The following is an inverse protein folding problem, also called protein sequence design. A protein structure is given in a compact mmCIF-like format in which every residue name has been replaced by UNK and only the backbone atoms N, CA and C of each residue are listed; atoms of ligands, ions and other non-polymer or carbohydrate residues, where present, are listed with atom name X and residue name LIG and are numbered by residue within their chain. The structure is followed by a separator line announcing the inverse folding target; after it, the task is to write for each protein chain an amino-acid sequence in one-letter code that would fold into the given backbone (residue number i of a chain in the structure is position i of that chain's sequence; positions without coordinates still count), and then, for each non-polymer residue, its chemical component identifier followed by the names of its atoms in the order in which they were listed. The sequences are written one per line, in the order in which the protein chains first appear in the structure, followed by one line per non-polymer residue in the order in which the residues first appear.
data_IF_213587698096
#
_entry.id   IF_213587698096
#
_cell.length_a   1.000
_cell.length_b   1.000
_cell.length_c   1.000
_cell.angle_alpha   90.00
_cell.angle_beta   90.00
_cell.angle_gamma   90.00
#
_symmetry.space_group_name_H-M   'P 1'
#
loop_
_entity.id
_entity.type
_entity.pdbx_description
1 polymer ?
#
# COMPACT_ATOMS: atom_id res chain seq x y z
N UNK A 1 4.88 -24.26 -31.79
CA UNK A 1 3.92 -24.15 -31.46
C UNK A 1 3.69 -22.73 -30.69
N UNK A 2 2.11 -22.20 -31.23
CA UNK A 2 2.09 -20.68 -30.77
C UNK A 2 1.53 -20.94 -29.24
N UNK A 3 1.97 -20.16 -29.05
CA UNK A 3 1.53 -20.33 -26.57
C UNK A 3 -0.15 -19.80 -26.91
N UNK A 4 -1.09 -20.36 -26.24
CA UNK A 4 -2.75 -20.24 -26.45
C UNK A 4 -3.23 -18.52 -25.93
N UNK A 5 -2.54 -18.37 -25.25
CA UNK A 5 -2.54 -17.05 -24.29
C UNK A 5 -2.34 -16.23 -25.22
N UNK A 6 -1.80 -15.74 -26.57
CA UNK A 6 -1.37 -15.06 -27.82
C UNK A 6 -3.07 -14.77 -28.03
N UNK A 7 -3.72 -15.41 -28.22
CA UNK A 7 -4.90 -15.67 -28.92
C UNK A 7 -6.17 -15.18 -28.75
N UNK A 8 -6.32 -14.40 -27.72
CA UNK A 8 -7.54 -14.36 -26.54
C UNK A 8 -7.91 -12.99 -26.69
N UNK A 9 -6.97 -11.95 -27.20
CA UNK A 9 -7.29 -10.46 -27.72
C UNK A 9 -7.12 -9.88 -26.38
N UNK A 10 -6.40 -9.79 -25.37
CA UNK A 10 -6.14 -8.76 -24.33
C UNK A 10 -5.33 -7.77 -25.39
N UNK A 11 -5.52 -6.21 -24.45
CA UNK A 11 -4.75 -5.42 -24.83
C UNK A 11 -3.39 -5.45 -24.10
N UNK A 12 -3.76 -5.68 -22.81
CA UNK A 12 -2.31 -5.70 -22.05
C UNK A 12 -2.51 -6.94 -21.05
N UNK A 13 -1.30 -7.10 -19.97
CA UNK A 13 -1.09 -7.81 -19.34
C UNK A 13 -0.38 -7.97 -18.11
N UNK A 14 -1.38 -7.95 -16.63
CA UNK A 14 -0.51 -7.93 -15.40
C UNK A 14 0.37 -9.22 -14.77
N UNK A 15 1.67 -9.22 -14.60
CA UNK A 15 2.09 -10.12 -14.06
C UNK A 15 2.57 -10.16 -12.42
N UNK A 16 2.17 -10.76 -11.83
CA UNK A 16 2.85 -10.62 -10.39
C UNK A 16 3.68 -12.05 -10.77
N UNK A 17 5.27 -11.45 -9.70
CA UNK A 17 6.47 -12.14 -10.36
C UNK A 17 6.41 -13.15 -9.31
N UNK A 18 5.01 -14.29 -9.11
CA UNK A 18 5.38 -15.07 -8.09
C UNK A 18 4.36 -16.05 -8.41
N UNK A 19 4.56 -17.11 -8.52
CA UNK A 19 3.79 -18.34 -8.57
C UNK A 19 2.74 -18.47 -7.62
N UNK A 20 1.56 -19.04 -7.53
CA UNK A 20 0.62 -19.17 -7.06
C UNK A 20 1.35 -19.51 -5.67
N UNK A 21 1.51 -20.70 -5.64
CA UNK A 21 2.11 -22.04 -4.62
C UNK A 21 3.52 -20.79 -3.36
N UNK A 22 3.88 -19.99 -4.05
CA UNK A 22 4.90 -19.18 -3.45
C UNK A 22 4.08 -17.84 -2.59
N UNK A 23 2.82 -17.80 -2.88
CA UNK A 23 1.61 -16.75 -2.40
C UNK A 23 2.41 -15.49 -1.92
N UNK A 24 2.83 -15.23 -0.85
CA UNK A 24 3.63 -13.80 -0.22
C UNK A 24 4.71 -14.38 0.27
N UNK A 25 5.42 -15.28 0.57
CA UNK A 25 6.49 -15.61 1.13
C UNK A 25 7.66 -15.29 0.62
N UNK A 26 8.00 -16.03 -0.59
CA UNK A 26 9.68 -15.70 -1.44
C UNK A 26 9.27 -14.31 -1.38
N UNK A 27 10.59 -13.12 -1.83
CA UNK A 27 10.32 -11.90 -2.34
C UNK A 27 10.21 -12.35 -4.03
N UNK A 28 9.33 -11.15 -4.55
CA UNK A 28 8.87 -11.65 -5.80
C UNK A 28 9.94 -11.27 -6.92
N UNK A 29 10.05 -12.37 -7.69
CA UNK A 29 11.39 -12.68 -8.80
C UNK A 29 10.97 -12.01 -10.10
N UNK A 30 11.83 -10.70 -9.86
CA UNK A 30 11.54 -9.35 -11.11
C UNK A 30 12.28 -10.21 -12.39
N UNK A 31 13.03 -10.77 -12.47
CA UNK A 31 13.22 -11.56 -13.29
C UNK A 31 12.51 -12.23 -14.57
N UNK A 32 11.76 -12.93 -14.19
CA UNK A 32 10.47 -13.65 -14.73
C UNK A 32 9.50 -12.35 -15.80
N UNK A 33 9.44 -11.36 -14.73
CA UNK A 33 8.98 -10.41 -15.42
C UNK A 33 9.85 -10.29 -16.81
N UNK A 34 11.03 -9.83 -16.90
CA UNK A 34 11.60 -9.91 -18.13
C UNK A 34 11.25 -10.98 -19.13
N UNK A 35 11.81 -12.31 -18.73
CA UNK A 35 11.46 -13.45 -19.54
C UNK A 35 9.25 -13.50 -20.20
N UNK A 36 8.53 -12.86 -19.43
CA UNK A 36 7.20 -12.80 -19.83
C UNK A 36 6.97 -12.01 -21.11
N UNK A 37 8.02 -10.62 -20.74
CA UNK A 37 7.89 -10.00 -21.82
C UNK A 37 8.50 -9.88 -22.73
N UNK A 38 9.31 -10.88 -22.96
CA UNK A 38 10.37 -11.66 -24.22
C UNK A 38 9.01 -12.37 -24.92
N UNK A 39 8.32 -13.16 -23.95
CA UNK A 39 7.58 -14.00 -24.55
C UNK A 39 6.34 -13.86 -25.25
N UNK A 40 6.07 -12.51 -24.75
CA UNK A 40 4.43 -12.21 -25.47
C UNK A 40 4.59 -10.88 -26.14
N UNK A 41 3.67 -10.47 -27.23
CA UNK A 41 3.38 -9.22 -28.08
C UNK A 41 2.75 -8.27 -27.60
N UNK A 42 1.56 -8.48 -26.19
CA UNK A 42 1.33 -7.59 -25.94
C UNK A 42 1.75 -6.96 -24.54
N UNK A 43 1.67 -5.49 -24.13
CA UNK A 43 2.73 -4.99 -23.02
C UNK A 43 2.30 -5.30 -21.95
N UNK A 44 3.05 -5.49 -20.87
CA UNK A 44 3.35 -6.03 -19.56
C UNK A 44 3.81 -5.22 -18.51
N UNK A 45 2.14 -5.19 -17.91
CA UNK A 45 2.64 -4.56 -16.60
C UNK A 45 3.18 -5.22 -15.58
N UNK A 46 4.01 -4.66 -14.85
CA UNK A 46 4.78 -5.95 -13.87
C UNK A 46 4.05 -5.32 -12.47
N UNK A 47 4.20 -6.46 -11.08
CA UNK A 47 3.42 -6.44 -10.11
C UNK A 47 4.39 -7.28 -9.33
N UNK A 48 4.68 -6.70 -7.84
CA UNK A 48 4.94 -7.42 -7.18
C UNK A 48 6.18 -6.96 -6.39
N UNK A 49 6.26 -6.46 -4.82
CA UNK A 49 6.61 -6.00 -3.94
C UNK A 49 7.52 -4.73 -4.47
N UNK A 50 6.61 -4.02 -4.85
CA UNK A 50 6.78 -2.44 -4.85
C UNK A 50 6.40 -1.78 -3.73
N UNK A 51 7.03 -1.09 -2.73
CA UNK A 51 6.91 -0.55 -1.56
C UNK A 51 7.28 0.75 -1.32
N UNK A 52 8.08 0.96 -2.61
CA UNK A 52 9.09 2.38 -1.87
C UNK A 52 9.39 2.73 -3.61
N UNK A 53 10.11 3.89 -3.62
CA UNK A 53 10.22 4.45 -4.94
C UNK A 53 11.71 3.48 -5.33
N UNK A 54 12.62 3.31 -4.59
CA UNK A 54 13.41 2.41 -4.86
C UNK A 54 13.24 1.41 -5.84
N UNK A 55 12.33 0.48 -5.21
CA UNK A 55 11.60 -0.92 -5.59
C UNK A 55 11.08 -0.52 -7.34
N UNK A 56 10.88 0.75 -6.74
CA UNK A 56 9.28 0.94 -8.14
C UNK A 56 10.71 1.14 -9.64
N UNK A 57 11.90 1.79 -8.99
CA UNK A 57 12.91 2.17 -9.97
C UNK A 57 13.72 0.88 -10.20
N UNK A 58 14.13 0.06 -9.04
CA UNK A 58 14.58 -1.38 -9.86
C UNK A 58 13.64 -2.68 -10.20
N UNK A 59 12.34 -2.53 -10.36
CA UNK A 59 11.32 -3.71 -10.84
C UNK A 59 10.95 -3.36 -12.19
N UNK A 60 11.26 -1.87 -12.56
CA UNK A 60 11.64 -1.22 -14.37
C UNK A 60 12.80 -1.56 -14.55
N UNK A 61 13.93 -1.36 -14.16
CA UNK A 61 15.47 -1.59 -14.56
C UNK A 61 15.10 -3.35 -14.58
N UNK A 62 14.76 -4.37 -13.87
CA UNK A 62 14.87 -5.68 -13.73
C UNK A 62 14.18 -6.46 -15.29
N UNK A 63 13.23 -5.80 -15.13
CA UNK A 63 12.10 -6.70 -15.98
C UNK A 63 11.81 -5.71 -17.25
N UNK A 64 12.19 -4.66 -17.68
CA UNK A 64 12.28 -3.87 -19.10
C UNK A 64 11.09 -3.41 -19.06
N UNK A 65 9.76 -3.42 -18.08
CA UNK A 65 8.83 -3.22 -17.89
C UNK A 65 8.69 -2.00 -17.82
N UNK A 66 7.58 -1.27 -18.44
CA UNK A 66 7.29 0.45 -18.74
C UNK A 66 6.43 0.97 -17.35
N UNK A 67 5.13 -0.43 -17.04
CA UNK A 67 4.15 -0.14 -16.45
C UNK A 67 4.34 -1.15 -15.29
N UNK A 68 3.61 -0.21 -14.21
CA UNK A 68 3.91 -1.33 -13.08
C UNK A 68 2.89 -0.48 -12.60
N UNK A 69 2.27 -1.85 -11.78
CA UNK A 69 0.88 -2.34 -10.66
C UNK A 69 1.71 -2.02 -9.23
N UNK A 70 0.81 -1.55 -8.50
CA UNK A 70 1.10 -1.91 -6.86
C UNK A 70 0.11 -1.86 -6.01
N UNK A 71 0.12 -2.76 -5.36
CA UNK A 71 -1.12 -3.09 -4.41
C UNK A 71 -0.58 -2.72 -3.08
N UNK A 72 -0.05 -3.59 -2.58
CA UNK A 72 0.16 -3.72 -0.70
C UNK A 72 0.92 -2.27 -0.22
N UNK A 73 1.83 -2.06 -1.42
CA UNK A 73 2.63 -0.82 -1.00
C UNK A 73 2.33 0.58 -0.87
N UNK A 74 1.04 0.69 -1.89
CA UNK A 74 0.25 1.77 -1.84
C UNK A 74 -1.10 1.83 -0.45
N UNK A 75 -1.24 0.84 -0.16
CA UNK A 75 -2.06 0.71 1.03
C UNK A 75 -1.22 1.18 2.54
N UNK A 76 0.35 0.77 2.52
CA UNK A 76 0.95 1.05 3.67
C UNK A 76 1.65 2.44 3.21
N UNK A 77 1.95 3.06 2.26
CA UNK A 77 2.23 4.37 2.06
C UNK A 77 1.16 5.01 0.87
N UNK A 78 0.20 5.81 1.63
CA UNK A 78 -0.94 6.33 0.37
C UNK A 78 -0.47 7.35 -0.60
N UNK A 79 0.44 7.48 -0.28
CA UNK A 79 1.59 8.95 -1.37
C UNK A 79 2.25 7.89 -2.25
N UNK A 80 2.50 6.96 -2.26
CA UNK A 80 3.84 6.47 -2.89
C UNK A 80 3.66 6.48 -4.62
N UNK A 81 2.05 6.90 -5.07
CA UNK A 81 1.86 6.69 -6.26
C UNK A 81 2.57 8.68 -6.95
N UNK A 82 1.98 9.64 -5.91
CA UNK A 82 2.55 10.64 -6.34
C UNK A 82 4.18 10.95 -6.37
N UNK A 83 4.87 10.79 -5.24
CA UNK A 83 6.16 9.95 -4.92
C UNK A 83 6.68 9.77 -6.35
N UNK A 84 5.94 8.81 -6.93
CA UNK A 84 6.74 8.00 -8.16
C UNK A 84 6.53 8.82 -9.32
N UNK A 85 5.66 9.42 -9.79
CA UNK A 85 5.11 10.65 -10.62
C UNK A 85 6.01 11.93 -10.55
N UNK A 86 6.37 12.09 -9.39
CA UNK A 86 7.02 13.54 -9.08
C UNK A 86 8.23 13.01 -9.63
N UNK A 87 8.75 11.88 -9.36
CA UNK A 87 10.53 11.67 -9.14
C UNK A 87 10.60 11.62 -10.72
N UNK A 88 9.20 10.74 -11.57
CA UNK A 88 8.98 10.75 -13.38
C UNK A 88 9.73 11.81 -13.90
N UNK A 89 8.95 13.07 -13.24
CA UNK A 89 9.04 14.58 -13.49
C UNK A 89 9.96 15.45 -13.68
N UNK A 90 11.05 15.04 -12.93
CA UNK A 90 12.11 15.42 -12.28
C UNK A 90 11.94 16.42 -10.87
N UNK A 91 10.50 16.58 -10.63
CA UNK A 91 10.62 16.90 -9.11
C UNK A 91 10.71 16.85 -7.86
N UNK A 92 10.78 17.27 -7.17
CA UNK A 92 11.01 16.82 -5.80
C UNK A 92 10.20 15.78 -5.29
N UNK A 93 10.37 14.51 -4.46
CA UNK A 93 9.62 13.74 -4.19
C UNK A 93 9.42 14.12 -2.99
N UNK A 94 8.90 14.90 -1.93
CA UNK A 94 8.61 14.62 -0.40
C UNK A 94 8.07 13.52 0.16
N UNK A 95 7.77 12.84 0.67
CA UNK A 95 7.04 11.71 1.53
C UNK A 95 6.11 12.72 2.28
N UNK A 96 4.73 12.27 2.12
CA UNK A 96 3.95 12.75 3.15
C UNK A 96 3.88 12.52 4.49
N UNK A 97 3.86 13.34 5.33
CA UNK A 97 3.75 13.63 6.61
C UNK A 97 2.72 12.84 7.63
N UNK A 98 2.46 12.30 8.67
CA UNK A 98 1.72 11.98 9.39
C UNK A 98 0.28 12.85 9.36
N UNK A 99 0.63 14.37 9.45
CA UNK A 99 -0.13 15.42 9.50
C UNK A 99 -0.95 15.46 8.66
N UNK A 100 0.01 15.43 7.28
CA UNK A 100 -1.01 15.22 5.66
C UNK A 100 -2.19 14.31 5.75
N UNK A 101 -1.48 13.08 6.55
CA UNK A 101 -2.44 11.27 5.91
C UNK A 101 -3.81 11.58 7.25
N UNK A 102 -3.93 11.89 8.24
CA UNK A 102 -4.68 11.87 9.66
C UNK A 102 -5.77 12.39 9.23
N UNK A 103 -5.69 13.34 8.17
CA UNK A 103 -7.30 13.59 7.71
C UNK A 103 -7.97 12.61 6.96
N UNK A 104 -7.07 12.63 6.23
CA UNK A 104 -7.22 11.01 5.61
C UNK A 104 -7.78 9.45 6.24
N UNK A 105 -7.49 9.50 7.34
CA UNK A 105 -7.68 8.45 8.58
C UNK A 105 -9.09 8.69 8.77
N UNK A 106 -9.13 9.76 9.15
CA UNK A 106 -10.62 10.17 9.79
C UNK A 106 -11.73 10.29 8.97
N UNK A 107 -11.70 10.65 7.74
CA UNK A 107 -12.15 10.66 6.15
C UNK A 107 -12.81 9.13 6.30
N UNK A 108 -11.49 8.44 5.70
CA UNK A 108 -12.15 7.27 5.34
C UNK A 108 -13.19 6.61 7.00
N UNK A 109 -12.68 6.63 7.63
CA UNK A 109 -13.21 6.14 8.84
C UNK A 109 -15.02 6.47 8.66
N UNK A 110 -15.05 7.34 8.96
CA UNK A 110 -16.20 8.64 8.63
C UNK A 110 -17.45 7.40 7.08
N UNK A 111 -16.37 7.48 6.12
CA UNK A 111 -16.91 7.10 5.03
C UNK A 111 -17.34 5.23 5.21
N UNK A 112 -16.54 4.17 6.11
CA UNK A 112 -16.54 2.96 6.27
C UNK A 112 -18.05 2.85 7.34
N UNK A 113 -17.98 3.64 7.90
CA UNK A 113 -19.45 3.61 9.62
C UNK A 113 -20.05 4.11 8.65
N UNK A 114 -20.55 4.35 7.03
CA UNK A 114 -21.70 4.60 6.17
C UNK A 114 -22.12 3.40 5.44
N UNK A 115 -20.83 2.67 5.24
CA UNK A 115 -21.52 1.43 4.52
C UNK A 115 -20.96 -0.18 4.76
N UNK A 116 -20.50 -0.07 6.34
CA UNK A 116 -20.48 -1.28 7.14
C UNK A 116 -21.40 -1.46 8.15
N UNK A 117 -21.61 -2.61 8.79
CA UNK A 117 -22.10 -2.96 9.89
C UNK A 117 -21.44 -2.58 10.74
N UNK A 118 -21.61 -1.46 12.14
CA UNK A 118 -20.62 -1.14 13.22
C UNK A 118 -20.16 -1.71 13.96
N UNK A 119 -20.36 -3.15 14.22
CA UNK A 119 -19.22 -3.89 15.06
C UNK A 119 -18.19 -4.51 14.02
N UNK A 120 -18.58 -4.05 12.77
CA UNK A 120 -16.83 -4.19 11.93
C UNK A 120 -16.21 -3.57 11.23
N UNK A 121 -16.58 -1.89 11.81
CA UNK A 121 -15.91 -0.92 11.23
C UNK A 121 -14.57 -0.48 12.04
N UNK A 122 -14.74 -0.79 13.34
CA UNK A 122 -13.17 -0.89 13.83
C UNK A 122 -12.12 -1.44 13.23
N UNK A 123 -12.96 -2.62 13.25
CA UNK A 123 -12.04 -3.99 12.25
C UNK A 123 -10.99 -3.42 10.89
N UNK A 124 -11.44 -2.54 9.97
CA UNK A 124 -11.14 -1.94 8.89
C UNK A 124 -10.33 -0.60 8.83
N UNK A 125 -10.38 0.04 9.72
CA UNK A 125 -9.50 1.04 10.34
C UNK A 125 -7.94 0.14 10.77
N UNK A 126 -8.04 -0.61 12.15
CA UNK A 126 -7.16 -1.15 12.64
C UNK A 126 -6.21 -2.22 11.51
N UNK A 127 -6.90 -2.64 10.55
CA UNK A 127 -6.21 -3.64 9.26
C UNK A 127 -5.33 -2.55 8.17
N UNK A 128 -5.77 -1.21 8.21
CA UNK A 128 -5.03 -0.25 7.77
C UNK A 128 -4.30 0.30 8.42
N UNK A 129 -3.90 0.61 9.57
CA UNK A 129 -3.01 1.20 10.18
C UNK A 129 -2.12 0.47 10.57
N UNK A 130 -2.16 -0.95 11.02
CA UNK A 130 -1.37 -2.15 11.06
C UNK A 130 -0.44 -2.01 9.62
N UNK A 131 -1.13 -1.81 8.64
CA UNK A 131 -0.58 -1.76 7.22
C UNK A 131 0.95 -0.93 6.90
N UNK A 132 0.24 0.47 7.55
CA UNK A 132 0.43 1.93 7.55
C UNK A 132 1.70 2.16 8.30
N UNK A 133 1.56 0.90 9.96
CA UNK A 133 3.05 1.18 10.77
C UNK A 133 4.31 0.76 10.49
N UNK A 134 4.49 0.19 9.05
CA UNK A 134 5.90 -0.03 8.88
C UNK A 134 6.31 1.28 7.94
N UNK A 135 5.69 2.46 7.56
CA UNK A 135 6.21 3.48 7.04
C UNK A 135 5.65 4.76 8.18
N UNK A 136 4.62 4.80 8.75
CA UNK A 136 4.44 6.30 9.72
C UNK A 136 4.12 5.18 11.13
N UNK A 137 5.30 5.67 12.42
CA UNK A 137 5.26 5.36 13.64
C UNK A 137 3.99 5.76 14.06
N UNK A 138 3.37 6.54 13.69
CA UNK A 138 2.19 7.44 14.54
C UNK A 138 0.94 6.34 14.51
N UNK A 139 0.96 5.36 13.25
CA UNK A 139 -0.07 4.43 13.47
C UNK A 139 -0.07 3.52 14.28
N UNK A 140 1.12 3.26 14.04
CA UNK A 140 1.63 1.66 15.84
C UNK A 140 1.38 2.11 16.92
N UNK A 141 1.32 3.42 17.33
CA UNK A 141 0.91 4.03 18.46
C UNK A 141 -0.49 4.34 18.37
N UNK A 142 -1.09 4.87 17.25
CA UNK A 142 -2.78 4.61 17.24
C UNK A 142 -3.21 3.05 17.01
N UNK A 143 -3.16 2.39 16.49
CA UNK A 143 -3.43 0.80 16.48
C UNK A 143 -2.88 0.49 18.02
N UNK A 144 -1.90 0.67 18.60
CA UNK A 144 -1.70 -0.24 20.05
C UNK A 144 -2.42 0.57 20.96
N UNK A 145 -3.11 2.03 20.84
CA UNK A 145 -4.59 2.66 21.82
C UNK A 145 -5.79 2.03 21.22
N UNK A 146 -5.88 1.83 20.23
CA UNK A 146 -7.59 1.53 19.42
C UNK A 146 -7.59 -0.03 19.35
N UNK A 147 -6.34 -0.81 19.66
CA UNK A 147 -6.86 -2.26 18.73
C UNK A 147 -7.99 -3.56 19.72
N UNK A 148 -7.96 -2.77 21.23
CA UNK A 148 -8.82 -3.96 22.13
C UNK A 148 -10.45 -2.86 21.96
N UNK A 149 -10.29 -1.92 21.08
CA UNK A 149 -11.50 -0.90 21.37
C UNK A 149 -12.60 -1.48 20.13
N UNK A 150 -13.80 -1.95 20.68
CA UNK A 150 -15.39 -2.38 19.56
C UNK A 150 -16.08 -2.10 19.47
N UNK A 151 -16.24 -0.39 20.10
CA UNK A 151 -17.20 0.64 19.81
C UNK A 151 -16.72 1.47 18.77
N UNK A 152 -17.40 1.53 17.59
CA UNK A 152 -17.43 2.54 16.33
C UNK A 152 -17.30 4.13 17.18
N UNK A 153 -18.02 4.71 17.85
CA UNK A 153 -18.15 5.78 18.62
C UNK A 153 -16.49 6.10 19.46
N UNK A 154 -16.43 5.33 20.14
CA UNK A 154 -15.14 5.43 20.65
C UNK A 154 -13.84 5.49 20.01
N UNK A 155 -13.94 4.88 18.99
CA UNK A 155 -12.70 4.54 17.78
C UNK A 155 -12.35 6.18 17.03
N UNK A 156 -13.90 6.57 17.00
CA UNK A 156 -13.96 8.25 15.98
C UNK A 156 -13.33 8.82 17.20
N UNK A 157 -13.53 8.74 17.95
CA UNK A 157 -13.19 9.91 19.39
C UNK A 157 -11.22 9.57 19.85
N UNK A 158 -11.44 8.41 19.75
CA UNK A 158 -9.72 8.67 19.76
C UNK A 158 -8.92 8.65 18.70
N UNK A 159 -9.92 8.29 17.21
CA UNK A 159 -8.83 8.57 16.21
C UNK A 159 -8.96 10.39 16.03
N UNK A 160 -9.73 11.13 16.22
CA UNK A 160 -9.67 12.51 16.66
C UNK A 160 -8.76 13.25 17.14
N UNK A 161 -8.41 12.77 18.66
CA UNK A 161 -7.40 12.56 19.03
C UNK A 161 -5.81 12.41 18.63
N UNK A 162 -6.06 11.47 17.57
CA UNK A 162 -4.62 11.23 16.87
C UNK A 162 -3.90 12.46 16.52
N UNK A 163 -3.93 13.31 16.68
CA UNK A 163 -2.93 14.52 15.56
C UNK A 163 -1.54 14.31 16.25
N UNK A 164 -0.58 14.28 15.50
CA UNK A 164 1.05 14.09 15.33
C UNK A 164 1.14 14.86 16.67
N UNK A 165 0.65 16.01 16.99
CA UNK A 165 0.78 16.91 18.16
C UNK A 165 0.67 16.42 19.63
N UNK A 166 -0.18 15.59 19.61
CA UNK A 166 -0.75 14.83 21.19
C UNK A 166 -0.36 13.53 21.17
N UNK A 167 0.00 12.64 19.69
CA UNK A 167 0.86 11.28 20.08
C UNK A 167 2.20 11.33 20.59
N UNK A 168 3.01 12.22 20.20
CA UNK A 168 4.56 12.37 20.81
C UNK A 168 4.68 12.94 22.06
N UNK A 169 3.75 13.54 22.36
CA UNK A 169 3.55 13.96 24.10
C UNK A 169 2.97 13.00 24.77
N UNK A 170 2.65 11.98 24.86
CA UNK A 170 2.35 10.87 25.98
C UNK A 170 3.89 10.54 26.96
N UNK A 171 3.77 10.56 28.11
CA UNK A 171 4.92 10.45 28.88
C UNK A 171 4.93 8.93 28.74
N UNK A 172 6.37 7.65 28.51
CA UNK A 172 6.61 7.03 28.92
C UNK A 172 6.49 6.69 30.02
N UNK A 173 5.32 5.58 30.52
CA UNK A 173 4.76 4.88 31.69
C UNK A 173 5.91 3.92 31.86
N UNK A 174 6.67 3.93 32.61
CA UNK A 174 7.45 3.02 33.26
C UNK A 174 6.32 1.95 34.05
N UNK A 175 6.26 1.13 33.87
CA UNK A 175 6.31 -0.07 34.82
C UNK A 175 8.10 -0.59 34.77
#
# INVERSE_FOLDING_TARGET
MPRPWLTGGAAEIAVHARTREQGYRPPADWTWLARVREAVSVPVVANGDVVDLQSYREIRRVSGCEQVMIGRGLVACPDLALVIQRSCSGEAAAAMGWESLHPWLVDFYAQVRERVVDRHVPGRLKQWLAMLAGVYPQARILFDQIRRQTCADQVAELLEQGSAAQLLAAPSSTC
#
